data_IF_670161289334
#
_entry.id   IF_670161289334
#
_cell.length_a   1.000
_cell.length_b   1.000
_cell.length_c   1.000
_cell.angle_alpha   90.00
_cell.angle_beta   90.00
_cell.angle_gamma   90.00
#
_symmetry.space_group_name_H-M   'P 1'
#
loop_
_entity.id
_entity.type
_entity.pdbx_description
1 polymer ?
#
# COMPACT_ATOMS: atom_id res chain seq x y z
N UNK A 1 -63.79 25.85 -34.99
CA UNK A 1 -63.64 26.02 -33.41
C UNK A 1 -61.70 26.29 -32.94
N UNK A 2 -61.41 27.35 -32.58
CA UNK A 2 -59.65 27.55 -32.41
C UNK A 2 -59.64 27.07 -31.16
N UNK A 3 -58.25 26.76 -30.87
CA UNK A 3 -57.47 27.14 -29.86
C UNK A 3 -56.25 27.28 -30.25
N UNK A 4 -55.64 28.18 -30.32
CA UNK A 4 -54.33 29.03 -30.70
C UNK A 4 -53.98 28.92 -29.00
N UNK A 5 -52.96 27.96 -28.85
CA UNK A 5 -51.96 29.04 -27.52
C UNK A 5 -50.13 28.12 -28.35
N UNK A 6 -50.03 29.25 -29.34
CA UNK A 6 -48.47 29.37 -29.93
C UNK A 6 -48.03 30.48 -28.85
N UNK A 7 -47.61 29.92 -27.97
CA UNK A 7 -46.43 30.22 -27.64
C UNK A 7 -45.38 30.89 -28.57
N UNK A 8 -45.26 32.07 -28.66
CA UNK A 8 -44.05 32.77 -30.28
C UNK A 8 -43.04 32.75 -29.53
N UNK A 9 -42.05 32.00 -28.84
CA UNK A 9 -40.40 32.07 -28.39
C UNK A 9 -40.24 30.62 -28.52
N UNK A 10 -40.33 29.99 -29.93
CA UNK A 10 -39.57 28.40 -30.40
C UNK A 10 -37.99 29.21 -30.20
N UNK A 11 -37.39 29.66 -29.24
CA UNK A 11 -36.19 29.65 -29.55
C UNK A 11 -35.36 28.29 -29.38
N UNK A 12 -35.07 27.21 -30.61
CA UNK A 12 -35.15 26.54 -30.92
C UNK A 12 -33.35 26.49 -30.08
N UNK A 13 -33.61 26.56 -29.09
CA UNK A 13 -31.60 26.37 -28.51
C UNK A 13 -31.33 25.04 -29.76
N UNK A 14 -30.35 25.08 -29.97
CA UNK A 14 -29.21 23.22 -30.55
C UNK A 14 -28.93 22.83 -29.72
N UNK A 15 -29.75 21.40 -29.44
CA UNK A 15 -29.53 21.12 -28.45
C UNK A 15 -27.68 20.54 -28.04
N UNK A 16 -26.87 20.57 -27.03
CA UNK A 16 -25.75 21.07 -27.21
C UNK A 16 -25.44 19.27 -27.62
N UNK A 17 -24.86 19.54 -28.84
CA UNK A 17 -23.93 18.19 -29.51
C UNK A 17 -23.15 17.74 -28.32
N UNK A 18 -23.54 16.09 -28.16
CA UNK A 18 -22.63 15.65 -27.22
C UNK A 18 -21.14 15.21 -28.26
N UNK A 19 -20.19 15.95 -27.99
CA UNK A 19 -18.92 15.43 -28.80
C UNK A 19 -18.71 14.17 -28.70
N UNK A 20 -18.52 13.25 -27.49
CA UNK A 20 -18.76 11.73 -26.94
C UNK A 20 -19.09 10.94 -28.52
N UNK A 21 -20.65 11.36 -28.54
CA UNK A 21 -20.96 10.19 -29.64
C UNK A 21 -20.55 10.65 -30.91
N UNK A 22 -19.82 11.27 -31.35
CA UNK A 22 -18.62 11.35 -32.60
C UNK A 22 -17.70 10.37 -32.56
N UNK A 23 -17.20 9.77 -31.49
CA UNK A 23 -15.62 9.35 -30.92
C UNK A 23 -16.15 8.10 -31.22
N UNK A 24 -15.10 7.21 -32.40
CA UNK A 24 -15.20 5.59 -32.26
C UNK A 24 -15.38 5.05 -30.89
N UNK A 25 -15.38 3.65 -30.69
CA UNK A 25 -15.41 3.19 -29.50
C UNK A 25 -14.20 3.07 -28.73
N UNK A 26 -13.18 2.94 -29.96
CA UNK A 26 -12.08 2.16 -29.41
C UNK A 26 -11.22 3.51 -28.58
N UNK A 27 -11.44 5.28 -29.38
CA UNK A 27 -10.96 6.36 -28.36
C UNK A 27 -11.76 6.41 -26.71
N UNK A 28 -13.19 6.12 -26.94
CA UNK A 28 -13.36 6.11 -25.73
C UNK A 28 -12.38 5.06 -24.82
N UNK A 29 -12.35 3.67 -24.78
CA UNK A 29 -11.37 2.94 -24.44
C UNK A 29 -10.37 3.42 -23.67
N UNK A 30 -9.43 4.30 -25.03
CA UNK A 30 -8.17 4.80 -24.41
C UNK A 30 -8.79 5.70 -23.69
N UNK A 31 -9.66 6.91 -23.48
CA UNK A 31 -10.00 7.77 -22.42
C UNK A 31 -10.35 6.77 -21.26
N UNK A 32 -10.84 5.49 -20.77
CA UNK A 32 -11.49 5.49 -19.57
C UNK A 32 -10.03 4.70 -18.93
N UNK A 33 -9.18 4.19 -20.40
CA UNK A 33 -7.83 3.46 -19.72
C UNK A 33 -6.79 4.25 -19.05
N UNK A 34 -6.90 6.13 -19.24
CA UNK A 34 -6.49 6.54 -18.84
C UNK A 34 -6.89 7.49 -17.86
N UNK A 35 -8.54 7.07 -17.55
CA UNK A 35 -9.10 7.67 -15.63
C UNK A 35 -8.74 6.37 -14.58
N UNK A 36 -8.96 5.39 -15.25
CA UNK A 36 -8.25 3.60 -14.54
C UNK A 36 -8.71 3.86 -12.89
N UNK A 37 -9.26 5.05 -12.29
CA UNK A 37 -9.53 4.87 -11.07
C UNK A 37 -11.49 4.45 -11.09
N UNK A 38 -11.47 3.10 -10.70
CA UNK A 38 -12.45 2.33 -10.39
C UNK A 38 -13.92 3.69 -9.93
N UNK A 39 -13.44 4.00 -8.71
CA UNK A 39 -15.12 4.86 -8.63
C UNK A 39 -14.89 6.00 -9.51
N UNK A 40 -14.26 6.56 -10.09
CA UNK A 40 -14.69 7.51 -11.54
C UNK A 40 -15.09 6.79 -12.50
N UNK A 41 -14.67 5.46 -13.23
CA UNK A 41 -15.49 4.77 -14.27
C UNK A 41 -16.60 4.02 -13.69
N UNK A 42 -16.90 3.70 -12.32
CA UNK A 42 -18.35 3.40 -11.89
C UNK A 42 -19.16 5.03 -12.06
N UNK A 43 -18.89 6.75 -11.65
CA UNK A 43 -19.76 7.47 -12.40
C UNK A 43 -19.50 7.51 -13.58
N UNK A 44 -18.74 7.21 -14.88
CA UNK A 44 -18.70 7.06 -16.35
C UNK A 44 -20.14 5.89 -16.93
N UNK A 45 -19.88 4.22 -16.05
CA UNK A 45 -20.91 3.79 -16.29
C UNK A 45 -22.65 4.59 -16.11
N UNK A 46 -22.92 5.68 -15.52
CA UNK A 46 -23.88 6.56 -14.89
C UNK A 46 -24.22 7.40 -16.18
N UNK A 47 -23.00 7.62 -16.95
CA UNK A 47 -23.38 8.97 -18.04
C UNK A 47 -24.26 8.25 -19.61
N UNK A 48 -23.94 7.56 -19.66
CA UNK A 48 -24.90 6.40 -20.89
C UNK A 48 -24.62 4.95 -20.81
N UNK A 49 -25.97 4.90 -22.19
CA UNK A 49 -25.38 3.35 -21.65
C UNK A 49 -24.44 2.74 -22.58
N UNK A 50 -23.79 3.68 -23.55
CA UNK A 50 -23.00 3.25 -24.35
C UNK A 50 -21.16 3.34 -23.52
N UNK A 51 -21.17 4.04 -22.39
CA UNK A 51 -20.33 4.52 -21.33
C UNK A 51 -20.28 2.97 -20.38
N UNK A 52 -21.87 2.73 -20.31
CA UNK A 52 -22.09 1.29 -19.77
C UNK A 52 -21.49 0.55 -19.77
N UNK A 53 -21.71 0.10 -21.62
CA UNK A 53 -21.50 -1.21 -21.85
C UNK A 53 -19.55 -1.10 -22.59
N UNK A 54 -18.88 0.11 -22.36
CA UNK A 54 -17.56 0.36 -22.44
C UNK A 54 -16.59 0.08 -21.41
N UNK A 55 -17.18 1.07 -20.23
CA UNK A 55 -16.01 0.54 -18.79
C UNK A 55 -15.78 -0.81 -18.16
N UNK A 56 -16.27 -1.71 -18.49
CA UNK A 56 -15.71 -2.83 -18.21
C UNK A 56 -15.21 -3.71 -19.02
N UNK A 57 -14.49 -3.41 -20.30
CA UNK A 57 -14.19 -3.69 -20.86
C UNK A 57 -12.18 -2.95 -20.95
N UNK A 58 -12.03 -1.94 -20.12
CA UNK A 58 -10.96 -1.28 -19.64
C UNK A 58 -9.86 -2.41 -19.31
N UNK A 59 -8.70 -2.48 -19.64
CA UNK A 59 -7.32 -2.78 -19.73
C UNK A 59 -6.68 -2.79 -18.51
N UNK A 60 -6.64 -1.17 -17.82
CA UNK A 60 -5.79 -0.31 -16.50
C UNK A 60 -7.35 -0.32 -15.90
N UNK A 61 -6.99 -0.65 -14.48
CA UNK A 61 -7.98 -0.13 -13.25
C UNK A 61 -6.79 0.24 -12.20
N UNK A 62 -7.59 0.87 -11.53
CA UNK A 62 -6.42 1.75 -10.33
C UNK A 62 -7.75 1.51 -9.33
N UNK A 63 -8.12 0.87 -8.18
CA UNK A 63 -8.53 0.64 -6.67
C UNK A 63 -7.73 1.56 -5.57
N UNK A 64 -8.31 2.21 -4.98
CA UNK A 64 -7.99 2.99 -4.06
C UNK A 64 -9.05 2.48 -2.82
N UNK A 65 -8.40 2.00 -1.79
CA UNK A 65 -8.69 2.02 -0.68
C UNK A 65 -8.93 2.52 0.22
N UNK A 66 -10.15 2.79 0.94
CA UNK A 66 -10.29 4.08 1.91
C UNK A 66 -10.87 4.24 3.17
N UNK A 67 -10.78 2.75 3.44
CA UNK A 67 -10.88 2.59 5.08
C UNK A 67 -10.49 1.14 4.73
N UNK A 68 -10.38 0.84 6.43
CA UNK A 68 -9.91 -0.09 7.09
C UNK A 68 -10.85 0.16 8.23
N UNK A 69 -12.05 -0.67 8.31
CA UNK A 69 -13.46 -0.80 9.11
C UNK A 69 -13.09 -0.92 10.62
N UNK A 70 -11.57 -1.58 11.08
CA UNK A 70 -11.21 -2.09 12.76
C UNK A 70 -12.59 -2.45 12.88
N UNK A 71 -12.16 -4.22 13.22
CA UNK A 71 -13.40 -4.99 13.53
C UNK A 71 -13.47 -4.88 15.12
N UNK A 72 -13.84 -3.86 15.83
CA UNK A 72 -14.29 -3.56 17.33
C UNK A 72 -15.83 -4.21 17.29
N UNK A 73 -16.31 -5.28 17.15
CA UNK A 73 -17.73 -5.33 17.61
C UNK A 73 -17.38 -6.45 18.32
N UNK A 74 -17.89 -6.14 20.00
CA UNK A 74 -18.08 -6.55 20.90
C UNK A 74 -19.12 -7.51 20.69
N UNK A 75 -19.24 -8.57 19.99
CA UNK A 75 -20.58 -9.79 19.86
C UNK A 75 -20.37 -10.60 21.25
N UNK A 76 -20.01 -10.33 22.44
CA UNK A 76 -20.58 -11.38 23.40
C UNK A 76 -22.12 -11.26 23.63
N UNK A 77 -22.54 -12.11 23.42
CA UNK A 77 -23.46 -13.20 23.53
C UNK A 77 -24.04 -14.67 23.61
N UNK A 78 -23.38 -15.04 24.60
CA UNK A 78 -23.80 -15.96 25.69
C UNK A 78 -24.45 -17.22 25.49
N UNK A 79 -23.65 -18.29 25.41
CA UNK A 79 -24.79 -19.39 26.43
C UNK A 79 -24.32 -20.37 27.55
N UNK A 80 -25.13 -19.76 29.01
CA UNK A 80 -24.48 -20.60 30.07
C UNK A 80 -23.12 -21.08 30.78
N UNK A 81 -23.07 -20.03 32.09
CA UNK A 81 -23.97 -20.55 32.98
C UNK A 81 -23.04 -19.76 34.42
N UNK A 82 -23.93 -19.70 35.54
CA UNK A 82 -23.56 -19.21 37.16
C UNK A 82 -22.87 -17.95 37.33
N UNK A 83 -22.75 -17.13 37.91
CA UNK A 83 -23.58 -16.64 39.09
C UNK A 83 -23.25 -15.56 39.80
N UNK A 84 -24.25 -15.22 40.21
CA UNK A 84 -24.25 -13.98 41.51
C UNK A 84 -23.81 -12.06 41.34
N UNK A 85 -24.98 -12.04 41.04
CA UNK A 85 -25.65 -10.66 42.26
C UNK A 85 -24.74 -9.44 42.39
N UNK A 86 -25.65 -8.15 41.67
CA UNK A 86 -25.94 -7.28 42.80
C UNK A 86 -26.24 -6.00 41.73
N UNK A 87 -27.04 -5.17 42.98
CA UNK A 87 -27.65 -4.04 42.03
C UNK A 87 -27.16 -2.56 41.88
N UNK A 88 -27.50 -1.94 40.76
CA UNK A 88 -28.20 -0.67 41.30
C UNK A 88 -27.38 0.53 40.27
N UNK A 89 -28.27 1.04 39.58
CA UNK A 89 -28.86 2.66 39.08
C UNK A 89 -28.06 3.50 38.19
N UNK A 90 -28.52 3.62 37.08
CA UNK A 90 -29.09 5.09 36.22
C UNK A 90 -27.72 5.77 35.68
N UNK A 91 -28.21 6.21 34.24
CA UNK A 91 -28.53 7.23 33.57
C UNK A 91 -27.42 7.70 32.37
N UNK A 92 -27.95 7.36 30.82
CA UNK A 92 -28.17 8.15 29.98
C UNK A 92 -27.57 9.68 29.61
N UNK A 93 -25.88 9.12 28.72
CA UNK A 93 -25.91 10.33 27.86
C UNK A 93 -24.95 10.30 26.81
N UNK A 94 -24.83 10.06 25.65
CA UNK A 94 -24.45 10.60 24.27
C UNK A 94 -22.88 10.88 23.73
N UNK A 95 -22.39 10.07 23.18
CA UNK A 95 -21.31 10.42 22.15
C UNK A 95 -19.88 10.45 22.91
N UNK A 96 -18.93 10.17 21.58
CA UNK A 96 -17.75 9.71 22.04
C UNK A 96 -16.42 10.62 21.57
N UNK A 97 -15.45 10.52 22.75
CA UNK A 97 -14.11 11.56 22.36
C UNK A 97 -13.08 10.27 22.53
N UNK A 98 -12.11 10.15 21.65
CA UNK A 98 -11.39 10.25 21.62
C UNK A 98 -10.05 9.73 22.89
N UNK A 99 -9.54 8.87 22.98
CA UNK A 99 -8.32 8.73 24.17
C UNK A 99 -7.07 7.88 23.49
N UNK A 100 -6.11 9.03 23.03
CA UNK A 100 -4.51 8.50 22.47
C UNK A 100 -3.89 8.01 23.52
N UNK A 101 -3.34 7.18 23.29
CA UNK A 101 -1.72 6.57 23.15
C UNK A 101 -1.24 6.00 25.17
N UNK A 102 -0.64 4.95 24.89
CA UNK A 102 0.60 4.59 25.59
C UNK A 102 -0.08 3.21 26.70
N UNK A 103 0.65 2.23 27.19
CA UNK A 103 1.92 1.74 27.16
C UNK A 103 2.38 0.83 26.89
N UNK A 104 2.98 -0.07 25.67
CA UNK A 104 4.64 -0.77 26.13
C UNK A 104 4.32 -2.14 26.31
N UNK A 105 5.35 -2.65 25.39
CA UNK A 105 5.62 -4.32 25.31
C UNK A 105 4.82 -5.20 25.27
N UNK A 106 4.14 -4.98 23.86
CA UNK A 106 3.38 -6.53 23.15
C UNK A 106 3.34 -5.96 22.01
N UNK A 107 3.61 -5.47 21.05
CA UNK A 107 3.25 -4.76 20.14
C UNK A 107 3.62 -5.72 18.72
N UNK A 108 4.15 -6.97 19.35
CA UNK A 108 4.50 -8.26 18.34
C UNK A 108 2.91 -8.92 17.88
N UNK A 109 1.89 -8.97 18.39
CA UNK A 109 0.52 -9.80 18.37
C UNK A 109 -0.56 -9.31 17.78
N UNK A 110 -0.37 -8.03 17.45
CA UNK A 110 -1.92 -7.29 16.80
C UNK A 110 -1.23 -6.34 15.37
N UNK A 111 -0.76 -6.94 14.24
CA UNK A 111 -0.72 -6.03 13.34
C UNK A 111 -1.62 -6.04 12.28
N UNK A 112 -2.26 -7.08 11.90
CA UNK A 112 -3.09 -7.28 10.41
C UNK A 112 -4.44 -7.00 10.84
N UNK A 113 -5.05 -6.59 12.15
CA UNK A 113 -6.72 -6.01 11.99
C UNK A 113 -7.00 -5.70 10.91
N UNK A 114 -6.21 -4.94 10.32
CA UNK A 114 -6.45 -3.83 9.22
C UNK A 114 -6.81 -4.83 7.51
N UNK A 115 -5.82 -5.33 7.45
CA UNK A 115 -5.77 -6.49 6.38
C UNK A 115 -7.01 -7.61 6.19
N UNK A 116 -7.56 -8.34 7.58
CA UNK A 116 -8.35 -9.04 7.69
C UNK A 116 -9.61 -8.44 7.02
N UNK A 117 -10.33 -7.28 6.53
CA UNK A 117 -11.25 -6.68 6.68
C UNK A 117 -11.43 -6.66 5.07
N UNK A 118 -10.04 -6.96 4.63
CA UNK A 118 -10.49 -7.55 3.05
C UNK A 118 -10.99 -8.79 2.81
N UNK A 119 -11.31 -9.72 3.23
CA UNK A 119 -11.09 -11.12 3.48
C UNK A 119 -12.62 -11.42 4.69
N UNK A 120 -13.23 -10.53 5.28
CA UNK A 120 -14.23 -10.95 6.07
C UNK A 120 -15.67 -10.02 5.52
N UNK A 121 -15.82 -10.25 4.23
CA UNK A 121 -17.50 -10.54 3.58
C UNK A 121 -18.14 -11.53 3.49
N UNK A 122 -18.45 -12.05 4.52
CA UNK A 122 -19.23 -13.66 4.45
C UNK A 122 -19.90 -13.38 3.06
N UNK A 123 -20.07 -14.23 2.43
CA UNK A 123 -20.99 -14.71 1.25
C UNK A 123 -22.25 -14.89 1.83
N UNK A 124 -23.17 -14.33 2.10
CA UNK A 124 -24.70 -14.15 2.03
C UNK A 124 -25.58 -14.52 0.34
N UNK A 125 -25.57 -15.96 0.46
CA UNK A 125 -25.99 -15.82 -1.34
C UNK A 125 -27.58 -15.55 -1.04
N UNK A 126 -27.24 -14.61 -2.53
CA UNK A 126 -28.28 -14.09 -2.84
C UNK A 126 -29.26 -15.72 -3.19
N UNK A 127 -29.80 -15.87 -2.38
CA UNK A 127 -31.35 -16.59 -3.07
C UNK A 127 -32.64 -15.59 -3.55
N UNK A 128 -32.91 -15.51 -4.74
CA UNK A 128 -33.74 -14.90 -5.39
C UNK A 128 -35.15 -15.35 -4.98
N UNK A 129 -36.11 -14.82 -4.61
CA UNK A 129 -37.36 -15.51 -3.77
C UNK A 129 -37.92 -14.05 -4.01
N UNK A 130 -39.18 -14.15 -4.64
CA UNK A 130 -39.87 -12.62 -5.08
C UNK A 130 -41.04 -12.08 -4.15
N UNK A 131 -41.22 -10.78 -4.53
CA UNK A 131 -42.12 -10.18 -4.30
C UNK A 131 -42.13 -9.14 -2.92
N UNK A 132 -42.95 -8.11 -3.21
CA UNK A 132 -43.86 -7.00 -2.21
C UNK A 132 -42.77 -6.23 -1.41
N UNK A 133 -43.37 -4.77 -1.84
CA UNK A 133 -43.42 -3.36 -1.53
C UNK A 133 -43.09 -3.31 0.22
N UNK A 134 -42.24 -2.43 0.60
CA UNK A 134 -42.23 -1.07 1.01
C UNK A 134 -41.11 -0.35 0.89
N UNK A 135 -41.87 1.21 1.45
CA UNK A 135 -41.09 2.21 1.45
C UNK A 135 -40.18 2.94 2.27
N UNK A 136 -38.96 3.17 2.48
CA UNK A 136 -38.95 4.18 3.94
C UNK A 136 -37.31 4.48 3.35
N UNK A 137 -37.10 5.75 3.64
CA UNK A 137 -36.28 6.82 3.37
C UNK A 137 -34.37 6.23 3.25
N UNK A 138 -33.70 7.16 2.22
CA UNK A 138 -32.60 6.83 1.96
C UNK A 138 -31.46 7.35 3.40
N UNK A 139 -30.85 6.61 4.02
CA UNK A 139 -29.75 6.68 4.84
C UNK A 139 -28.56 5.76 3.73
N UNK A 140 -27.62 7.15 3.65
CA UNK A 140 -27.00 7.01 2.44
C UNK A 140 -25.19 6.17 3.19
N UNK A 141 -26.06 4.62 2.79
CA UNK A 141 -24.60 4.02 3.74
C UNK A 141 -23.96 4.06 2.55
N UNK A 142 -22.59 4.12 2.77
CA UNK A 142 -21.41 4.09 1.96
C UNK A 142 -20.81 2.36 1.61
N UNK A 143 -21.71 1.55 0.78
CA UNK A 143 -21.24 -0.05 0.62
C UNK A 143 -19.99 0.00 0.46
N UNK A 144 -19.13 -0.13 1.53
CA UNK A 144 -17.57 -0.53 1.23
C UNK A 144 -17.58 -1.96 0.29
N UNK A 145 -17.36 -1.54 -1.15
CA UNK A 145 -17.26 -3.13 -1.36
C UNK A 145 -15.65 -3.53 -1.47
N UNK A 146 -15.43 -4.75 -0.87
CA UNK A 146 -13.65 -4.71 -0.76
C UNK A 146 -13.19 -5.36 -2.75
N UNK A 147 -11.95 -4.73 -2.93
CA UNK A 147 -11.87 -4.53 -3.87
C UNK A 147 -11.89 -5.60 -4.58
N UNK A 148 -11.93 -7.05 -4.33
CA UNK A 148 -12.42 -8.05 -4.92
C UNK A 148 -13.85 -8.42 -5.94
N UNK A 149 -14.78 -7.92 -5.20
CA UNK A 149 -16.35 -7.81 -5.58
C UNK A 149 -16.67 -5.92 -6.50
N UNK A 150 -15.74 -5.37 -6.16
CA UNK A 150 -15.45 -4.09 -7.42
C UNK A 150 -14.94 -4.21 -8.81
N UNK A 151 -13.76 -6.07 -8.42
CA UNK A 151 -12.99 -6.00 -9.70
C UNK A 151 -13.80 -6.55 -10.94
N UNK A 152 -15.05 -7.57 -10.37
CA UNK A 152 -15.84 -8.54 -10.56
C UNK A 152 -16.68 -7.82 -12.20
N UNK A 153 -16.57 -6.38 -11.90
CA UNK A 153 -17.24 -5.92 -12.91
C UNK A 153 -16.56 -5.43 -14.32
N UNK A 154 -15.31 -5.99 -14.54
CA UNK A 154 -14.00 -5.61 -15.45
C UNK A 154 -13.39 -7.02 -15.37
N UNK A 155 -13.85 -7.08 -17.57
CA UNK A 155 -13.90 -8.68 -17.72
C UNK A 155 -12.21 -8.62 -18.18
N UNK A 156 -11.30 -7.63 -18.96
CA UNK A 156 -10.31 -7.22 -19.30
C UNK A 156 -9.06 -6.63 -18.69
N UNK A 157 -9.30 -6.68 -17.79
CA UNK A 157 -8.11 -5.94 -16.50
C UNK A 157 -6.61 -6.42 -16.98
N UNK A 158 -5.94 -6.22 -17.39
CA UNK A 158 -4.90 -6.40 -18.05
C UNK A 158 -3.45 -6.11 -16.83
N UNK A 159 -3.69 -4.43 -16.48
CA UNK A 159 -3.03 -3.72 -15.37
C UNK A 159 -4.14 -3.42 -14.33
N UNK A 160 -3.69 -4.07 -13.13
CA UNK A 160 -3.73 -3.12 -11.97
C UNK A 160 -2.88 -3.07 -10.96
N UNK A 161 -3.62 -1.73 -10.26
CA UNK A 161 -3.25 -0.89 -9.59
C UNK A 161 -3.76 -1.14 -8.28
N UNK A 162 -3.46 -1.35 -6.81
CA UNK A 162 -4.50 -1.04 -5.35
C UNK A 162 -3.81 -0.24 -4.86
N UNK A 163 -4.52 0.63 -4.32
CA UNK A 163 -3.39 1.95 -3.28
C UNK A 163 -4.15 1.62 -1.60
N UNK A 164 -3.05 1.24 -0.68
CA UNK A 164 -3.60 1.17 0.64
C UNK A 164 -3.38 2.98 0.99
N UNK A 165 -4.21 2.62 2.15
CA UNK A 165 -4.42 3.88 2.71
C UNK A 165 -3.05 4.68 3.61
N UNK A 166 -2.71 3.76 4.04
CA UNK A 166 -0.93 4.01 4.96
C UNK A 166 0.08 2.81 4.86
N UNK A 167 1.31 2.80 4.99
CA UNK A 167 2.31 1.81 5.78
C UNK A 167 1.92 0.93 6.78
N UNK A 168 1.76 -0.11 6.78
CA UNK A 168 1.66 -0.76 7.99
C UNK A 168 2.70 -0.84 8.86
N UNK A 169 3.76 -0.04 8.56
CA UNK A 169 4.79 -0.39 9.55
C UNK A 169 4.74 0.62 10.44
N UNK A 170 4.50 0.90 11.36
CA UNK A 170 4.49 1.99 12.42
C UNK A 170 6.05 2.07 13.10
N UNK A 171 6.32 3.63 12.10
CA UNK A 171 8.06 3.89 12.04
C UNK A 171 8.23 5.10 12.97
N UNK A 172 9.11 4.96 13.75
CA UNK A 172 9.59 6.07 14.57
C UNK A 172 9.15 7.69 13.97
N UNK A 173 8.86 8.10 14.70
CA UNK A 173 9.04 9.82 14.19
C UNK A 173 10.45 10.35 13.47
N UNK A 174 10.50 10.64 12.14
CA UNK A 174 11.80 10.70 11.68
C UNK A 174 12.31 9.77 10.53
N UNK A 175 12.38 8.72 10.72
CA UNK A 175 12.88 7.42 10.65
C UNK A 175 12.40 7.47 8.71
N UNK A 176 12.96 6.39 8.26
CA UNK A 176 12.28 6.38 6.46
C UNK A 176 12.45 4.54 6.57
N UNK A 177 11.58 4.05 6.49
CA UNK A 177 11.26 2.55 6.01
C UNK A 177 10.24 3.00 4.38
N UNK A 178 11.16 2.36 3.81
CA UNK A 178 10.79 1.52 2.56
C UNK A 178 10.97 0.38 1.97
N UNK A 179 10.48 -0.28 1.10
CA UNK A 179 10.13 -1.91 0.93
C UNK A 179 9.67 -1.94 -0.56
N UNK A 180 10.40 -2.91 -1.38
CA UNK A 180 9.63 -3.24 -2.51
C UNK A 180 10.19 -5.16 -2.92
N UNK A 181 9.14 -5.38 -3.25
CA UNK A 181 8.97 -7.34 -3.28
C UNK A 181 8.45 -7.85 -4.42
N UNK A 182 9.09 -8.43 -5.05
CA UNK A 182 8.44 -8.93 -6.15
C UNK A 182 8.24 -10.73 -6.01
N UNK A 183 7.12 -10.89 -6.26
CA UNK A 183 6.38 -12.36 -5.98
C UNK A 183 6.17 -12.92 -7.71
N UNK A 184 6.26 -14.24 -7.28
CA UNK A 184 5.70 -15.12 -8.03
C UNK A 184 4.74 -16.21 -7.43
N UNK A 185 5.02 -17.67 -7.40
CA UNK A 185 4.42 -18.30 -6.44
C UNK A 185 5.21 -18.32 -4.92
N UNK A 186 6.30 -17.80 -4.55
CA UNK A 186 6.97 -17.20 -3.63
C UNK A 186 7.75 -16.47 -3.56
N UNK A 187 8.59 -15.47 -3.02
CA UNK A 187 8.90 -14.24 -2.82
C UNK A 187 10.36 -14.44 -3.43
N UNK A 188 10.19 -13.79 -4.63
CA UNK A 188 11.33 -13.91 -5.71
C UNK A 188 12.63 -12.71 -5.09
N UNK A 189 12.04 -11.30 -5.30
CA UNK A 189 13.13 -10.43 -4.80
C UNK A 189 13.02 -9.41 -3.64
N UNK A 190 13.46 -8.84 -2.62
CA UNK A 190 12.70 -7.67 -1.93
C UNK A 190 13.92 -7.04 -1.91
N UNK A 191 13.85 -5.63 -1.86
CA UNK A 191 14.68 -4.24 -1.48
C UNK A 191 14.32 -3.80 -0.53
N UNK A 192 14.74 -3.38 0.73
CA UNK A 192 14.84 -2.39 1.56
C UNK A 192 15.71 -1.62 2.11
N UNK A 193 14.79 -0.11 2.09
CA UNK A 193 15.98 0.92 2.11
C UNK A 193 15.15 1.57 3.51
N UNK A 194 16.11 1.55 4.20
CA UNK A 194 15.83 2.33 6.23
C UNK A 194 16.77 3.29 6.06
N UNK A 195 16.31 4.05 7.01
CA UNK A 195 17.18 5.91 7.35
C UNK A 195 16.63 5.79 9.03
N UNK A 196 18.03 6.03 9.97
CA UNK A 196 17.15 6.19 11.13
C UNK A 196 16.75 7.58 11.17
N UNK A 197 17.17 8.53 10.60
CA UNK A 197 16.37 9.83 10.60
C UNK A 197 16.52 10.34 9.09
N UNK A 198 15.71 11.54 8.55
CA UNK A 198 15.82 11.78 7.41
C UNK A 198 16.08 13.40 7.57
N UNK A 199 16.78 14.08 7.16
CA UNK A 199 17.17 15.53 7.08
C UNK A 199 16.76 15.68 5.87
N UNK A 200 15.50 16.49 5.74
CA UNK A 200 15.19 17.05 3.91
C UNK A 200 16.06 18.62 4.01
N UNK A 201 16.22 18.89 2.91
CA UNK A 201 17.21 20.49 2.61
C UNK A 201 15.82 22.00 3.17
N UNK A 202 16.48 22.17 3.59
CA UNK A 202 15.80 23.64 3.94
C UNK A 202 15.33 24.17 2.69
N UNK A 203 13.94 24.51 2.11
CA UNK A 203 13.76 25.45 1.09
C UNK A 203 14.15 26.62 1.88
N UNK A 204 15.20 27.58 1.15
CA UNK A 204 15.44 28.90 1.27
C UNK A 204 13.67 29.97 1.07
N UNK A 205 12.68 29.48 1.22
CA UNK A 205 11.08 29.59 0.72
C UNK A 205 10.43 30.09 2.06
N UNK A 206 10.86 29.53 3.34
CA UNK A 206 9.74 29.44 4.65
C UNK A 206 10.29 29.80 5.20
N UNK A 207 11.58 31.22 5.61
CA UNK A 207 11.81 32.18 6.06
C UNK A 207 11.11 33.51 5.93
N UNK A 208 10.23 33.34 6.54
CA UNK A 208 9.19 34.38 6.90
C UNK A 208 8.51 34.66 7.94
N UNK A 209 8.81 35.73 8.82
CA UNK A 209 8.44 35.85 10.25
C UNK A 209 8.02 34.64 11.36
N UNK A 210 9.31 34.33 12.22
CA UNK A 210 8.95 34.79 13.81
C UNK A 210 9.96 35.09 14.12
N UNK A 211 10.50 36.44 14.60
CA UNK A 211 11.64 37.12 15.29
C UNK A 211 11.42 37.17 16.64
N UNK A 212 11.87 36.13 17.59
CA UNK A 212 12.10 36.22 18.76
C UNK A 212 13.41 35.81 19.25
N UNK A 213 13.74 36.29 19.90
CA UNK A 213 15.52 35.88 20.33
C UNK A 213 15.78 35.08 21.92
N UNK A 214 16.21 34.30 22.18
CA UNK A 214 17.62 34.43 23.00
C UNK A 214 18.56 33.68 22.87
N UNK A 215 19.59 34.16 23.12
CA UNK A 215 20.98 33.40 21.98
C UNK A 215 21.41 32.10 22.84
N UNK A 216 21.99 31.53 21.72
CA UNK A 216 22.89 30.33 21.94
C UNK A 216 24.61 30.48 21.57
N UNK A 217 25.14 30.56 22.34
CA UNK A 217 26.74 30.35 22.45
C UNK A 217 26.98 29.40 21.34
N UNK A 218 27.42 30.07 20.46
CA UNK A 218 28.11 29.04 19.24
C UNK A 218 29.52 28.31 20.08
N UNK A 219 29.64 27.51 20.36
CA UNK A 219 30.96 26.59 21.13
C UNK A 219 31.10 25.85 19.67
N UNK A 220 31.39 26.35 18.78
CA UNK A 220 32.50 25.72 17.54
C UNK A 220 33.53 24.38 18.07
N UNK A 221 33.33 23.62 18.76
CA UNK A 221 34.37 22.37 18.97
C UNK A 221 34.18 21.86 17.65
N UNK A 222 35.11 21.96 16.65
CA UNK A 222 35.48 20.82 15.92
C UNK A 222 36.20 19.83 16.18
N UNK A 223 35.52 18.99 16.31
CA UNK A 223 35.93 17.25 16.54
C UNK A 223 36.03 16.97 15.08
N UNK A 224 37.50 17.53 14.85
CA UNK A 224 38.32 16.39 13.44
C UNK A 224 38.17 15.23 13.85
N UNK A 225 37.27 14.42 13.63
CA UNK A 225 37.39 13.37 13.11
C UNK A 225 37.62 12.82 11.96
N UNK A 226 37.78 13.23 10.60
CA UNK A 226 38.18 12.98 9.35
C UNK A 226 38.53 10.73 9.17
N UNK A 227 37.60 10.83 9.86
CA UNK A 227 37.53 9.49 9.87
C UNK A 227 37.36 8.92 8.27
N UNK A 228 38.34 8.60 7.88
CA UNK A 228 38.10 7.87 6.22
C UNK A 228 37.42 6.83 6.39
N UNK A 229 36.12 7.02 6.04
CA UNK A 229 35.02 5.99 6.01
C UNK A 229 35.09 4.91 5.23
N UNK A 230 35.85 4.05 5.86
CA UNK A 230 36.42 2.68 5.32
C UNK A 230 35.82 1.78 4.90
N UNK A 231 34.16 2.44 4.74
CA UNK A 231 32.56 1.93 4.15
C UNK A 231 32.29 0.73 5.39
N UNK A 232 32.73 0.25 6.22
CA UNK A 232 32.80 -0.44 7.45
C UNK A 232 31.46 -0.16 8.26
N UNK A 233 30.44 -0.95 8.65
CA UNK A 233 29.71 -0.76 9.79
C UNK A 233 30.44 -0.35 11.05
N UNK A 234 30.53 0.54 11.63
CA UNK A 234 30.94 1.60 12.97
C UNK A 234 30.56 0.47 14.20
N UNK A 235 31.22 0.33 15.46
CA UNK A 235 30.66 -0.70 16.78
C UNK A 235 29.44 0.11 16.95
N UNK A 236 28.83 1.56 17.10
CA UNK A 236 27.70 1.78 17.65
C UNK A 236 26.49 1.26 16.95
N UNK A 237 26.86 1.26 16.01
CA UNK A 237 25.91 0.23 15.54
C UNK A 237 24.95 -1.04 15.71
N UNK A 238 26.05 -1.46 16.31
CA UNK A 238 25.93 -3.38 16.92
C UNK A 238 25.14 -3.34 18.52
N UNK A 239 25.83 -1.81 19.48
CA UNK A 239 25.60 -1.60 20.55
C UNK A 239 25.01 -0.74 21.16
N UNK A 240 24.02 -0.51 20.08
CA UNK A 240 23.32 1.06 20.17
C UNK A 240 22.23 0.52 19.94
N UNK A 241 21.37 -0.81 19.92
CA UNK A 241 20.73 -1.26 19.05
C UNK A 241 20.44 -1.11 17.68
N UNK A 242 20.74 -0.09 17.00
CA UNK A 242 20.90 -0.15 15.64
C UNK A 242 20.31 -1.18 14.85
N UNK A 243 21.28 -2.19 14.74
CA UNK A 243 21.18 -3.54 14.04
C UNK A 243 19.87 -4.45 14.38
N UNK A 244 19.41 -4.39 16.15
CA UNK A 244 18.07 -4.48 16.19
C UNK A 244 16.65 -4.11 15.70
N UNK A 245 17.40 -2.75 15.34
CA UNK A 245 15.98 -2.15 14.76
C UNK A 245 16.27 -2.35 13.00
N UNK A 246 17.38 -2.71 12.52
CA UNK A 246 17.24 -3.07 11.05
C UNK A 246 17.35 -5.12 11.09
N UNK A 247 16.65 -5.68 11.99
CA UNK A 247 16.16 -6.93 11.75
C UNK A 247 14.61 -6.86 12.19
N UNK A 248 14.48 -5.74 12.83
CA UNK A 248 12.56 -5.86 12.92
C UNK A 248 12.27 -5.02 11.53
N UNK A 249 12.94 -4.03 11.01
CA UNK A 249 12.55 -3.64 9.76
C UNK A 249 12.42 -4.18 8.88
N UNK A 250 13.39 -5.09 8.70
CA UNK A 250 13.47 -6.42 7.82
C UNK A 250 12.48 -7.53 7.63
N UNK A 251 12.25 -8.32 9.28
CA UNK A 251 11.12 -9.36 9.22
C UNK A 251 9.77 -8.38 8.69
N UNK A 252 9.29 -7.69 9.57
CA UNK A 252 8.26 -6.77 9.52
C UNK A 252 7.90 -6.13 8.04
N UNK A 253 8.84 -6.11 7.38
CA UNK A 253 8.65 -5.82 5.93
C UNK A 253 8.48 -6.97 4.58
N UNK A 254 8.94 -8.03 5.06
CA UNK A 254 9.31 -9.82 4.65
C UNK A 254 7.40 -9.73 5.02
N UNK A 255 6.97 -9.87 6.15
CA UNK A 255 5.91 -9.75 6.52
C UNK A 255 4.56 -9.24 5.68
N UNK A 256 4.95 -8.40 5.99
CA UNK A 256 3.44 -7.30 5.19
C UNK A 256 3.87 -7.23 3.85
N UNK A 257 4.59 -7.76 3.27
CA UNK A 257 4.95 -8.07 1.72
C UNK A 257 4.17 -9.35 1.33
N UNK A 258 4.58 -10.37 2.55
CA UNK A 258 3.87 -12.16 2.43
C UNK A 258 2.30 -11.66 2.53
N UNK A 259 1.98 -10.93 3.46
CA UNK A 259 0.74 -10.83 3.75
C UNK A 259 -0.16 -10.11 2.55
N UNK A 260 0.21 -8.91 1.85
CA UNK A 260 -0.23 -8.59 0.71
C UNK A 260 0.08 -9.94 -0.37
N UNK A 261 0.54 -10.18 -0.35
CA UNK A 261 0.60 -11.57 -1.37
C UNK A 261 -0.44 -12.92 -1.40
N UNK A 262 -0.80 -13.29 -0.11
CA UNK A 262 -1.58 -14.17 0.39
C UNK A 262 -3.46 -13.25 -0.16
N UNK A 263 -3.54 -11.93 -0.22
CA UNK A 263 -4.88 -11.91 -0.41
C UNK A 263 -4.80 -11.06 -1.36
N UNK A 264 -3.94 -11.18 -2.30
CA UNK A 264 -4.25 -11.48 -3.99
C UNK A 264 -4.11 -12.24 -5.09
N UNK A 265 -3.90 -13.41 -3.63
CA UNK A 265 -4.77 -14.85 -4.59
C UNK A 265 -5.98 -15.18 -5.38
N UNK A 266 -7.23 -14.10 -4.58
CA UNK A 266 -8.75 -14.58 -5.15
C UNK A 266 -8.63 -13.62 -6.40
N UNK A 267 -7.78 -11.91 -6.35
CA UNK A 267 -8.18 -11.51 -6.76
C UNK A 267 -6.96 -12.21 -8.80
N UNK A 268 -5.98 -12.69 -8.08
CA UNK A 268 -5.30 -13.43 -9.67
C UNK A 268 -6.17 -14.78 -10.61
N UNK A 269 -6.56 -15.40 -9.40
CA UNK A 269 -7.31 -16.48 -9.40
C UNK A 269 -8.65 -16.26 -10.61
N UNK A 270 -9.29 -15.01 -10.42
CA UNK A 270 -10.57 -14.44 -10.91
C UNK A 270 -10.02 -13.99 -12.15
N UNK A 271 -9.50 -13.19 -12.22
CA UNK A 271 -8.74 -12.17 -13.66
C UNK A 271 -7.57 -13.12 -14.14
N UNK A 272 -7.76 -14.15 -14.98
CA UNK A 272 -6.86 -14.74 -16.37
C UNK A 272 -6.01 -13.62 -16.89
N UNK A 273 -6.59 -12.45 -17.30
CA UNK A 273 -5.94 -11.57 -18.34
C UNK A 273 -4.84 -10.51 -17.75
N UNK A 274 -4.97 -10.40 -16.75
CA UNK A 274 -3.65 -9.64 -15.90
C UNK A 274 -2.27 -9.91 -16.23
N UNK A 275 -1.74 -8.84 -16.61
CA UNK A 275 -0.27 -9.05 -17.48
C UNK A 275 0.84 -8.40 -16.33
N UNK A 276 0.18 -7.54 -15.06
CA UNK A 276 0.59 -6.89 -14.40
C UNK A 276 0.42 -6.29 -12.98
N UNK A 277 1.01 -6.30 -12.00
CA UNK A 277 -0.23 -5.91 -10.81
C UNK A 277 0.43 -5.28 -9.81
N UNK A 278 0.58 -4.06 -9.16
CA UNK A 278 1.01 -3.57 -8.54
C UNK A 278 -0.33 -2.84 -6.95
N UNK A 279 0.70 -3.84 -5.82
CA UNK A 279 0.04 -3.13 -4.38
C UNK A 279 0.76 -2.53 -3.78
N UNK A 280 0.53 -1.23 -3.93
CA UNK A 280 1.12 -0.03 -3.19
C UNK A 280 0.74 0.99 -1.93
N UNK A 281 1.36 1.71 -1.02
CA UNK A 281 0.65 2.32 -0.14
C UNK A 281 0.87 3.39 -0.67
N UNK A 282 -0.05 4.01 -0.49
CA UNK A 282 -0.18 5.54 -0.58
C UNK A 282 1.37 6.17 -0.68
N UNK A 283 1.63 6.54 0.59
CA UNK A 283 2.98 7.38 0.93
C UNK A 283 4.10 6.04 0.43
N UNK A 284 4.05 5.56 -0.33
CA UNK A 284 5.15 4.12 -1.28
C UNK A 284 6.04 4.34 0.17
N UNK A 285 5.40 3.69 1.33
CA UNK A 285 6.46 2.95 2.15
C UNK A 285 6.64 1.23 1.95
N UNK A 286 5.44 0.77 0.77
CA UNK A 286 5.24 -0.15 1.07
C UNK A 286 4.87 -0.98 -0.65
N UNK A 287 5.50 -1.60 -1.50
CA UNK A 287 5.29 -1.41 -3.13
C UNK A 287 5.64 -3.25 -3.14
N UNK A 288 4.32 -4.07 -3.62
CA UNK A 288 4.57 -5.54 -4.44
C UNK A 288 4.38 -5.33 -5.43
N UNK A 289 4.66 -5.92 -6.30
CA UNK A 289 4.87 -5.88 -7.74
C UNK A 289 4.85 -7.56 -8.22
N UNK A 290 4.11 -8.08 -9.43
CA UNK A 290 3.76 -8.96 -10.08
C UNK A 290 4.08 -9.15 -11.39
N UNK A 291 4.91 -9.36 -12.48
CA UNK A 291 4.52 -8.99 -13.75
C UNK A 291 3.89 -10.28 -14.21
N UNK A 292 3.85 -10.43 -15.89
CA UNK A 292 2.92 -11.82 -16.39
C UNK A 292 3.09 -12.92 -16.09
N UNK A 293 5.21 -13.22 -16.39
CA UNK A 293 5.50 -14.68 -16.16
C UNK A 293 5.11 -15.15 -14.39
N UNK A 294 5.26 -14.18 -13.29
CA UNK A 294 5.18 -14.66 -12.48
C UNK A 294 3.31 -14.79 -11.88
N UNK A 295 2.68 -13.95 -12.57
CA UNK A 295 1.15 -14.06 -12.68
C UNK A 295 0.99 -15.45 -12.97
N UNK A 296 1.64 -15.70 -13.93
CA UNK A 296 1.07 -17.22 -14.30
C UNK A 296 1.60 -18.16 -13.53
N UNK A 297 2.83 -17.50 -12.99
CA UNK A 297 3.58 -18.78 -12.16
C UNK A 297 2.49 -19.53 -10.82
N UNK A 298 2.41 -18.17 -10.73
CA UNK A 298 1.16 -18.10 -9.24
C UNK A 298 -0.16 -18.58 -9.01
N UNK A 299 -0.60 -19.06 -10.91
CA UNK A 299 -1.88 -19.51 -10.94
C UNK A 299 -1.40 -21.17 -11.81
N UNK A 300 -0.10 -21.49 -11.96
CA UNK A 300 -0.08 -22.94 -12.13
C UNK A 300 0.36 -23.48 -10.68
N UNK A 301 1.55 -22.51 -10.14
CA UNK A 301 2.05 -23.55 -8.73
C UNK A 301 1.00 -22.27 -7.55
N UNK A 302 0.33 -23.29 -7.16
CA UNK A 302 -0.69 -22.07 -5.95
C UNK A 302 0.26 -21.42 -4.25
N UNK A 303 -0.37 -20.61 -3.98
CA UNK A 303 0.35 -20.65 -2.94
C UNK A 303 0.57 -21.89 -2.03
N UNK A 304 1.92 -22.38 -1.80
CA UNK A 304 2.14 -23.09 -0.03
C UNK A 304 1.60 -22.15 0.85
N UNK A 305 0.00 -21.83 1.28
CA UNK A 305 -0.24 -21.71 2.71
C UNK A 305 0.70 -21.75 3.67
N UNK A 306 0.88 -20.86 4.54
CA UNK A 306 0.99 -21.23 5.89
C UNK A 306 0.33 -22.13 6.79
N UNK A 307 0.02 -23.09 7.15
CA UNK A 307 -1.33 -23.83 7.57
C UNK A 307 -1.89 -23.19 8.87
N UNK A 308 -1.03 -21.89 9.55
CA UNK A 308 -1.30 -21.07 10.70
C UNK A 308 -1.43 -19.50 10.71
N UNK A 309 -1.25 -19.33 9.35
CA UNK A 309 -0.92 -17.66 9.13
C UNK A 309 -1.48 -17.47 7.92
N UNK A 310 -2.73 -16.58 7.72
CA UNK A 310 -3.11 -15.57 6.46
C UNK A 310 -1.85 -15.43 5.80
N UNK A 311 -0.99 -15.84 5.65
CA UNK A 311 0.06 -14.97 4.92
C UNK A 311 1.04 -16.15 3.47
N UNK A 312 1.50 -15.78 3.16
CA UNK A 312 2.70 -16.77 2.10
C UNK A 312 3.52 -17.25 3.14
N UNK A 313 3.94 -18.17 2.58
CA UNK A 313 5.37 -18.95 3.33
C UNK A 313 6.53 -17.96 2.38
N UNK A 314 7.36 -17.76 3.72
CA UNK A 314 8.72 -16.85 3.09
C UNK A 314 9.59 -18.00 2.84
N UNK A 315 10.41 -17.92 1.64
CA UNK A 315 11.53 -19.17 1.79
C UNK A 315 12.70 -18.60 2.43
N UNK A 316 13.58 -20.03 2.57
CA UNK A 316 15.03 -18.84 2.95
C UNK A 316 15.73 -18.72 2.23
N UNK A 317 16.19 -17.58 2.75
CA UNK A 317 16.60 -16.08 1.85
C UNK A 317 18.09 -15.93 2.38
N UNK A 318 18.71 -15.53 1.25
CA UNK A 318 20.16 -14.56 0.66
C UNK A 318 20.04 -13.29 1.19
N UNK A 319 20.59 -12.28 1.59
CA UNK A 319 20.47 -11.12 2.20
C UNK A 319 21.79 -10.28 2.23
N UNK A 320 21.58 -9.23 1.60
CA UNK A 320 23.36 -8.30 1.32
C UNK A 320 22.57 -7.03 1.71
N UNK A 321 24.04 -6.29 2.49
CA UNK A 321 23.51 -5.25 3.46
C UNK A 321 24.88 -4.56 2.86
N UNK A 322 23.68 -3.13 2.64
CA UNK A 322 24.72 -2.22 2.95
C UNK A 322 24.43 -0.77 4.09
N UNK A 323 25.22 -0.10 4.00
CA UNK A 323 25.26 0.63 5.01
C UNK A 323 26.19 2.07 5.14
N UNK A 324 25.66 3.37 5.46
CA UNK A 324 26.27 4.30 5.55
C UNK A 324 25.45 5.06 7.14
N UNK A 325 26.99 4.98 7.68
CA UNK A 325 26.01 6.11 8.76
C UNK A 325 25.66 7.64 8.78
N UNK A 326 25.85 8.21 7.19
CA UNK A 326 25.44 9.36 6.85
C UNK A 326 25.79 9.47 5.21
N UNK A 327 24.57 9.25 4.69
CA UNK A 327 24.50 9.61 3.51
C UNK A 327 23.69 11.06 2.87
N UNK A 328 24.46 11.71 2.21
CA UNK A 328 24.23 13.05 1.74
C UNK A 328 23.83 12.53 0.41
N UNK A 329 22.17 12.81 -0.14
CA UNK A 329 21.69 13.09 -1.43
C UNK A 329 22.16 14.40 -2.67
N UNK A 330 22.12 14.28 -4.29
CA UNK A 330 21.97 15.40 -4.75
C UNK A 330 20.84 16.62 -4.72
N UNK A 331 20.09 16.15 -3.62
CA UNK A 331 19.01 16.63 -3.94
C UNK A 331 19.51 17.76 -2.37
N UNK A 332 20.43 17.49 -1.76
CA UNK A 332 20.33 17.51 -0.30
C UNK A 332 19.66 17.50 1.00
N UNK A 333 18.93 16.12 0.53
CA UNK A 333 18.59 15.07 1.14
C UNK A 333 20.12 14.34 1.92
N UNK A 334 19.56 14.13 3.55
CA UNK A 334 20.64 13.42 4.13
C UNK A 334 19.55 12.33 4.94
N UNK A 335 20.03 11.13 4.45
CA UNK A 335 19.92 9.79 5.34
C UNK A 335 20.76 9.35 6.64
N UNK A 336 20.50 9.49 7.95
CA UNK A 336 21.51 9.01 8.98
C UNK A 336 21.08 7.53 9.36
N UNK A 337 22.42 6.91 9.20
CA UNK A 337 21.89 5.30 9.41
C UNK A 337 21.52 4.60 8.04
N UNK A 338 21.87 5.64 7.00
CA UNK A 338 21.44 4.56 5.71
C UNK A 338 21.50 3.23 5.82
N UNK A 339 20.74 2.29 5.32
CA UNK A 339 20.61 0.65 5.16
C UNK A 339 19.90 0.49 4.19
N UNK A 340 20.78 -0.43 3.02
CA UNK A 340 19.93 -0.98 2.18
C UNK A 340 20.38 -2.23 2.16
N UNK A 341 19.23 -3.45 2.36
CA UNK A 341 19.22 -4.69 1.83
C UNK A 341 18.36 -5.39 0.68
N UNK A 342 19.66 -5.98 0.33
CA UNK A 342 18.84 -6.62 -0.83
C UNK A 342 18.71 -8.58 -0.72
N UNK A 343 17.40 -8.77 -0.82
CA UNK A 343 17.10 -10.06 -0.11
C UNK A 343 16.60 -11.12 -1.71
N UNK A 344 17.01 -12.36 -1.74
CA UNK A 344 16.88 -13.01 -2.65
C UNK A 344 16.23 -14.87 -2.19
N UNK A 345 15.40 -15.38 -2.43
CA UNK A 345 15.36 -17.15 -2.42
C UNK A 345 17.02 -17.86 -2.24
N UNK A 346 17.00 -18.36 -1.31
CA UNK A 346 18.93 -19.14 -1.37
C UNK A 346 18.49 -20.13 -2.44
N UNK A 347 17.29 -20.61 -2.93
CA UNK A 347 17.67 -21.72 -3.91
C UNK A 347 17.79 -21.09 -5.45
N UNK A 348 17.73 -19.59 -5.70
CA UNK A 348 17.50 -19.53 -6.88
C UNK A 348 19.31 -19.60 -6.93
N UNK A 349 19.67 -19.61 -8.39
CA UNK A 349 20.72 -19.31 -8.96
C UNK A 349 21.75 -18.07 -8.69
N UNK A 350 23.11 -17.78 -7.91
CA UNK A 350 23.44 -16.51 -7.85
C UNK A 350 23.57 -15.63 -8.84
N UNK A 351 22.67 -14.99 -9.69
CA UNK A 351 22.49 -13.69 -10.60
C UNK A 351 23.74 -12.44 -9.69
N UNK A 352 24.46 -12.32 -10.18
CA UNK A 352 25.46 -11.49 -9.35
C UNK A 352 24.19 -9.82 -9.89
N UNK A 353 24.23 -10.23 -8.84
CA UNK A 353 23.59 -8.53 -8.54
C UNK A 353 24.78 -7.09 -8.94
N UNK A 354 25.66 -7.64 -9.49
CA UNK A 354 26.49 -5.89 -10.24
C UNK A 354 26.91 -6.74 -11.74
N UNK A 355 25.84 -7.69 -12.38
CA UNK A 355 26.03 -7.94 -13.46
C UNK A 355 25.20 -6.77 -14.30
N UNK A 356 25.62 -7.42 -15.95
CA UNK A 356 25.18 -6.09 -16.57
C UNK A 356 23.64 -5.63 -17.49
N UNK A 357 22.83 -6.92 -16.30
CA UNK A 357 21.43 -7.37 -17.02
C UNK A 357 20.80 -6.43 -15.50
N UNK A 358 20.98 -5.24 -15.65
CA UNK A 358 20.61 -4.90 -14.57
C UNK A 358 20.70 -4.76 -12.96
N UNK A 359 20.99 -4.15 -12.50
CA UNK A 359 21.03 -3.09 -10.97
C UNK A 359 19.66 -3.06 -10.65
N UNK A 360 18.56 -4.22 -10.23
CA UNK A 360 17.34 -4.14 -10.00
C UNK A 360 17.48 -3.58 -8.21
N UNK A 361 18.27 -3.88 -7.90
CA UNK A 361 18.28 -2.82 -5.99
C UNK A 361 18.64 -0.86 -6.56
N UNK A 362 18.99 -0.97 -7.41
CA UNK A 362 19.04 0.61 -7.89
C UNK A 362 17.85 1.09 -8.76
N UNK A 363 17.24 0.17 -9.65
CA UNK A 363 16.14 0.48 -9.63
C UNK A 363 14.68 0.46 -8.87
N UNK A 364 15.08 -0.28 -7.75
CA UNK A 364 13.82 -0.78 -6.77
C UNK A 364 13.04 0.73 -5.85
N UNK A 365 13.25 2.25 -6.28
CA UNK A 365 12.84 3.63 -5.79
C UNK A 365 12.60 4.19 -6.85
N UNK A 366 11.94 5.28 -6.75
CA UNK A 366 12.24 6.56 -7.06
C UNK A 366 13.00 7.70 -7.14
N UNK A 367 12.76 8.45 -6.85
CA UNK A 367 13.65 9.43 -6.76
C UNK A 367 13.07 10.13 -5.74
N UNK A 368 14.10 10.32 -4.22
CA UNK A 368 15.21 10.49 -4.42
C UNK A 368 15.91 8.92 -4.14
N UNK A 369 15.27 8.15 -3.33
CA UNK A 369 15.77 7.18 -3.08
C UNK A 369 16.26 6.17 -4.18
N UNK A 370 15.93 6.46 -5.12
CA UNK A 370 16.79 5.55 -6.42
C UNK A 370 18.11 6.11 -6.44
N UNK A 371 18.54 7.13 -6.34
CA UNK A 371 19.87 7.75 -5.87
C UNK A 371 20.32 7.40 -4.86
N UNK A 372 20.06 7.06 -3.34
CA UNK A 372 19.81 6.59 -2.51
C UNK A 372 20.84 5.23 -2.49
N UNK A 373 19.92 4.33 -3.29
CA UNK A 373 19.84 2.95 -3.51
C UNK A 373 21.53 2.92 -4.39
N UNK A 374 21.38 3.57 -5.65
CA UNK A 374 22.91 3.50 -6.07
C UNK A 374 23.97 3.60 -5.48
N UNK A 375 24.12 4.85 -4.63
CA UNK A 375 24.96 5.01 -3.90
C UNK A 375 25.90 3.99 -2.67
N UNK A 376 24.51 3.56 -1.88
CA UNK A 376 24.78 2.40 -0.97
C UNK A 376 25.35 1.24 -1.55
N UNK A 377 25.33 1.20 -3.08
CA UNK A 377 25.53 -0.86 -3.60
C UNK A 377 26.93 -0.56 -3.57
N UNK A 378 27.60 0.48 -3.99
CA UNK A 378 29.25 0.81 -4.22
C UNK A 378 29.99 1.01 -2.75
N UNK A 379 29.16 0.63 -1.53
CA UNK A 379 29.79 0.51 -0.42
C UNK A 379 29.96 -0.80 -0.07
N UNK A 380 31.05 -1.18 1.23
CA UNK A 380 31.03 -2.48 1.61
C UNK A 380 29.96 -3.41 1.90
N UNK A 381 29.63 -4.66 1.37
CA UNK A 381 28.55 -5.11 1.46
C UNK A 381 28.83 -6.85 2.69
N UNK A 382 27.68 -6.66 3.40
CA UNK A 382 27.24 -7.83 4.15
C UNK A 382 26.77 -8.86 3.96
N UNK A 383 26.83 -10.22 3.78
CA UNK A 383 26.11 -11.07 3.51
C UNK A 383 25.67 -11.66 4.66
N UNK A 384 24.09 -12.07 4.73
CA UNK A 384 23.59 -13.01 5.88
C UNK A 384 22.38 -14.16 5.45
N UNK A 385 22.42 -14.49 6.14
CA UNK A 385 21.23 -16.37 5.86
C UNK A 385 20.33 -15.79 6.74
N UNK A 386 19.29 -16.42 6.30
CA UNK A 386 17.83 -16.24 6.64
C UNK A 386 17.16 -17.66 6.60
N UNK A 387 17.02 -18.43 7.72
CA UNK A 387 15.44 -19.85 6.90
C UNK A 387 14.81 -19.05 6.65
N UNK A 388 13.59 -20.04 6.40
CA UNK A 388 12.66 -20.31 6.39
C UNK A 388 11.56 -19.81 7.36
N UNK A 389 10.06 -18.93 6.97
CA UNK A 389 9.26 -18.69 8.21
C UNK A 389 7.97 -18.55 8.02
#
# INVERSE_FOLDING_TARGET
>A
MGSSKSDLRSTIYPEPVDHFDQLPDPVLLLIFNKIGDVKTLGRCCGVCSRFHSLVPQVDNVVVRVDCVISDDDDASSSSSSSSSSSAASSDKSRHPISSLFRLVFLGLVKPFQSLTQLISISSRRCTASSSLVDDDFEQNSVTHHSPTQVLKNFDEIKLLRIELPSGELGIDEGALLKWRADFGSTLDNCVILGASSVIQPVSIGDLVEEQCGIGSNSNILGDGNGETDNGSIPESFYTNGGLKLRVVWTISSLIAASARHYLLQPIIAEHKKLESLVLTDVDGQGVLCMNREQLEELRVKPLSASSASKRTMVPALNMRLWYAPHLELPDGTVLKGATLVAIRPSEQPKKEVVGPDGNWVAAAFEEPYGTAARMLVKRRTYCLEMNSF
#
